data_IF_145981620467
#
_entry.id   IF_145981620467
#
_cell.length_a   1.000
_cell.length_b   1.000
_cell.length_c   1.000
_cell.angle_alpha   90.00
_cell.angle_beta   90.00
_cell.angle_gamma   90.00
#
_symmetry.space_group_name_H-M   'P 1'
#
loop_
_entity.id
_entity.type
_entity.pdbx_description
1 polymer ?
#
# COMPACT_ATOMS: atom_id res chain seq x y z
N UNK A 1 -3.06 9.45 -4.52
CA UNK A 1 -3.60 8.64 -3.93
C UNK A 1 -3.03 6.90 -3.93
N UNK A 2 -2.21 6.80 -2.95
CA UNK A 2 -1.86 4.89 -2.76
C UNK A 2 -2.79 4.57 -1.58
N UNK A 3 -3.38 3.21 -2.20
CA UNK A 3 -4.29 2.50 -1.19
C UNK A 3 -3.70 0.73 -0.99
N UNK A 4 -3.28 0.38 0.28
CA UNK A 4 -2.88 -1.19 0.45
C UNK A 4 -4.13 -1.47 1.67
N UNK A 5 -3.91 -2.71 1.68
CA UNK A 5 -4.90 -3.70 2.74
C UNK A 5 -4.22 -3.62 3.54
N UNK A 6 -3.28 -3.54 3.87
CA UNK A 6 -2.61 -4.19 5.18
C UNK A 6 -1.05 -3.33 5.55
N UNK A 7 -0.69 -2.70 6.61
CA UNK A 7 0.55 -2.14 6.32
C UNK A 7 1.49 -3.46 5.63
N UNK A 8 2.62 -2.78 5.34
CA UNK A 8 3.68 -2.77 4.37
C UNK A 8 3.45 -3.03 2.81
N UNK A 9 1.84 -3.12 2.42
CA UNK A 9 1.43 -3.08 1.00
C UNK A 9 1.87 -2.16 0.48
N UNK A 10 1.86 -0.94 0.52
CA UNK A 10 2.28 0.14 -0.23
C UNK A 10 3.66 0.40 -0.49
N UNK A 11 4.66 0.25 0.86
CA UNK A 11 5.65 0.14 0.90
C UNK A 11 6.56 -0.98 0.30
N UNK A 12 6.19 -2.02 -0.26
CA UNK A 12 6.31 -2.90 -0.80
C UNK A 12 6.21 -3.05 -2.46
N UNK A 13 5.23 -2.29 -2.89
CA UNK A 13 4.47 -2.01 -4.33
C UNK A 13 4.93 -1.06 -4.43
N UNK A 14 5.15 0.35 -3.98
CA UNK A 14 5.37 1.77 -4.78
C UNK A 14 6.24 2.60 -3.32
N UNK A 15 7.05 2.09 -2.63
CA UNK A 15 7.50 2.52 -1.30
C UNK A 15 8.81 3.41 -2.23
N UNK A 16 9.76 2.94 -3.32
CA UNK A 16 10.74 3.92 -3.45
C UNK A 16 10.16 4.85 -4.75
N UNK A 17 9.17 4.80 -6.01
CA UNK A 17 8.16 5.80 -6.07
C UNK A 17 7.71 6.78 -4.98
N UNK A 18 7.08 5.95 -3.81
CA UNK A 18 7.03 7.59 -3.16
C UNK A 18 8.09 8.17 -2.38
N UNK A 19 9.57 7.59 -2.25
CA UNK A 19 10.21 8.42 -2.13
C UNK A 19 11.08 9.44 -2.93
N UNK A 20 10.69 9.16 -4.45
CA UNK A 20 11.17 10.04 -5.39
C UNK A 20 9.72 10.76 -5.84
N UNK A 21 8.79 10.62 -5.89
CA UNK A 21 7.47 11.89 -5.54
C UNK A 21 7.81 13.03 -4.47
N UNK A 22 7.82 12.18 -3.09
CA UNK A 22 7.45 12.85 -2.03
C UNK A 22 7.69 14.09 -2.17
N UNK A 23 7.51 15.05 -1.46
CA UNK A 23 7.47 16.54 -1.94
C UNK A 23 7.14 17.54 -2.94
N UNK A 24 7.30 16.42 -4.17
CA UNK A 24 6.77 17.09 -5.97
C UNK A 24 5.38 17.13 -6.01
N UNK A 25 4.76 16.29 -5.19
CA UNK A 25 3.08 16.64 -5.78
C UNK A 25 2.37 16.44 -4.64
N UNK A 26 1.23 16.27 -4.90
CA UNK A 26 -0.04 16.11 -3.57
C UNK A 26 -0.04 14.56 -2.97
N UNK A 27 0.55 13.86 -1.97
CA UNK A 27 0.59 12.68 -1.92
C UNK A 27 -0.54 12.19 -0.59
N UNK A 28 -1.15 11.17 -0.50
CA UNK A 28 -1.76 10.61 0.46
C UNK A 28 -2.43 9.27 0.34
N UNK A 29 -1.78 8.32 1.61
CA UNK A 29 -1.94 7.16 1.72
C UNK A 29 -2.85 6.47 2.70
N UNK A 30 -3.55 5.39 2.24
CA UNK A 30 -4.76 5.10 2.88
C UNK A 30 -4.47 3.13 3.29
N UNK A 31 -4.36 3.04 3.94
CA UNK A 31 -3.79 1.33 4.28
C UNK A 31 -5.70 1.11 5.20
N UNK A 32 -6.38 -0.06 4.85
CA UNK A 32 -7.29 -0.21 5.20
C UNK A 32 -7.44 -0.82 6.38
N UNK A 33 -6.36 -1.62 6.67
CA UNK A 33 -6.73 -2.45 8.19
C UNK A 33 -5.07 -2.06 9.09
N UNK A 34 -5.35 -2.28 10.39
CA UNK A 34 -4.66 -1.96 11.22
C UNK A 34 -3.88 -3.41 11.79
N UNK A 35 -4.17 -4.41 11.74
CA UNK A 35 -4.41 -5.75 12.31
C UNK A 35 -4.28 -5.84 13.40
N UNK A 36 -4.74 -4.92 14.27
CA UNK A 36 -4.61 -4.99 15.42
C UNK A 36 -5.63 -5.85 16.50
N UNK A 37 -6.33 -6.49 15.49
CA UNK A 37 -7.05 -7.83 15.86
C UNK A 37 -6.26 -9.29 15.92
N UNK A 38 -4.89 -9.27 15.33
CA UNK A 38 -4.01 -10.08 15.87
C UNK A 38 -2.63 -9.68 16.93
N UNK A 39 -2.92 -10.88 17.66
CA UNK A 39 -2.52 -10.27 19.18
C UNK A 39 -0.97 -10.47 19.01
N UNK A 40 -0.15 -11.23 17.57
CA UNK A 40 1.14 -11.58 17.70
C UNK A 40 1.61 -9.93 16.43
N UNK A 41 0.61 -9.01 16.78
CA UNK A 41 0.66 -7.72 15.38
C UNK A 41 0.87 -6.66 16.08
N UNK A 42 0.30 -6.37 17.27
CA UNK A 42 -0.06 -5.17 18.22
C UNK A 42 1.25 -3.92 18.01
N UNK A 43 2.53 -4.16 17.16
CA UNK A 43 3.37 -3.08 17.07
C UNK A 43 3.28 -2.59 15.71
N UNK A 44 2.54 -3.65 14.54
CA UNK A 44 2.43 -3.20 13.71
C UNK A 44 2.48 -2.28 12.91
N UNK A 45 1.55 -1.42 13.25
CA UNK A 45 0.60 0.19 13.30
C UNK A 45 1.78 0.92 13.64
N UNK A 46 2.55 0.76 14.54
CA UNK A 46 3.53 2.22 15.27
C UNK A 46 4.38 1.73 14.01
N UNK A 47 5.41 0.76 13.68
CA UNK A 47 5.74 0.50 12.85
C UNK A 47 6.01 0.78 11.06
N UNK A 48 4.45 0.66 11.04
CA UNK A 48 4.19 1.22 9.63
C UNK A 48 3.95 2.75 9.50
N UNK A 49 3.37 3.63 10.84
CA UNK A 49 3.91 4.89 10.71
C UNK A 49 5.40 5.47 10.63
N UNK A 50 6.50 4.61 11.51
CA UNK A 50 7.53 4.96 11.53
C UNK A 50 8.55 4.83 9.91
N UNK A 51 7.69 3.77 9.17
CA UNK A 51 7.91 3.26 7.59
C UNK A 51 7.42 4.37 6.93
N UNK A 52 6.22 4.67 6.82
CA UNK A 52 5.84 5.99 6.13
C UNK A 52 6.25 7.09 6.38
N UNK A 53 6.78 7.07 7.81
CA UNK A 53 7.69 8.75 7.63
C UNK A 53 8.99 8.75 7.22
N UNK A 54 9.81 7.47 7.11
CA UNK A 54 11.40 7.50 6.91
C UNK A 54 11.19 7.25 4.96
N UNK A 55 10.07 7.22 4.17
CA UNK A 55 9.42 7.25 2.88
C UNK A 55 9.66 8.89 2.69
N UNK A 56 9.56 9.68 3.77
CA UNK A 56 8.71 11.39 4.02
C UNK A 56 7.55 11.94 3.83
N UNK A 57 6.72 10.95 4.03
CA UNK A 57 5.47 11.38 4.24
C UNK A 57 5.17 11.97 6.00
N UNK A 58 4.33 13.07 5.62
CA UNK A 58 3.87 13.39 6.97
C UNK A 58 2.61 13.07 7.70
N UNK A 59 2.07 13.09 8.92
CA UNK A 59 1.23 12.32 9.08
C UNK A 59 -0.12 12.69 8.89
N UNK A 60 -0.14 13.83 8.38
CA UNK A 60 -1.38 14.24 7.82
C UNK A 60 -1.86 13.77 6.08
N UNK A 61 -0.82 12.60 5.89
CA UNK A 61 -1.03 11.99 4.60
C UNK A 61 -1.06 10.95 4.58
N UNK A 62 -1.38 10.30 6.03
CA UNK A 62 -0.98 8.86 6.33
C UNK A 62 -2.61 8.43 6.81
N UNK A 63 -3.50 7.71 6.79
CA UNK A 63 -4.45 7.28 6.87
C UNK A 63 -4.84 5.59 7.41
N UNK A 64 -5.05 5.10 8.63
CA UNK A 64 -5.10 3.29 8.74
C UNK A 64 -6.49 3.14 8.94
N UNK A 65 -7.26 2.51 8.26
CA UNK A 65 -8.01 2.12 9.14
C UNK A 65 -8.12 0.78 9.78
N UNK A 66 -9.13 0.21 10.41
CA UNK A 66 -9.68 -0.86 11.21
C UNK A 66 -10.52 -1.81 10.78
N UNK A 67 -10.25 -1.87 9.54
CA UNK A 67 -11.10 -3.61 8.85
C UNK A 67 -10.57 -4.40 8.76
N UNK A 68 -11.17 -5.51 9.38
CA UNK A 68 -10.44 -7.17 10.10
C UNK A 68 -9.49 -7.40 8.70
N UNK A 69 -8.74 -7.75 9.29
CA UNK A 69 -7.71 -8.27 8.30
C UNK A 69 -8.29 -10.22 7.62
N UNK A 70 -8.42 -10.36 6.71
CA UNK A 70 -8.98 -12.03 5.98
C UNK A 70 -10.28 -11.53 5.94
N UNK A 71 -10.87 -10.35 6.25
CA UNK A 71 -12.55 -10.49 6.46
C UNK A 71 -12.80 -9.33 5.59
N UNK A 72 -12.09 -8.40 4.13
CA UNK A 72 -12.55 -7.50 3.57
C UNK A 72 -14.21 -7.83 2.62
N UNK A 73 -14.10 -9.17 2.02
CA UNK A 73 -14.89 -9.70 1.44
C UNK A 73 -16.49 -9.33 2.37
N UNK A 74 -16.60 -10.14 3.60
CA UNK A 74 -17.93 -9.37 4.51
C UNK A 74 -17.49 -7.79 4.39
N UNK A 75 -17.12 -6.78 4.34
CA UNK A 75 -16.86 -5.26 4.34
C UNK A 75 -17.18 -4.55 3.51
N UNK A 76 -17.32 -5.27 1.85
CA UNK A 76 -17.20 -5.03 1.17
C UNK A 76 -18.05 -3.13 0.23
N UNK A 77 -18.98 -3.37 1.21
CA UNK A 77 -19.64 -1.74 0.85
C UNK A 77 -19.22 -0.75 1.90
N UNK A 78 -18.89 -0.99 3.29
CA UNK A 78 -18.21 0.17 3.80
C UNK A 78 -16.80 0.72 3.57
N UNK A 79 -16.29 -0.52 2.85
CA UNK A 79 -14.43 -0.13 2.42
C UNK A 79 -14.83 0.38 0.78
N UNK A 80 -15.96 0.55 -0.33
CA UNK A 80 -16.57 1.14 -0.95
C UNK A 80 -16.82 2.69 -0.69
N UNK A 81 -17.76 2.77 0.39
CA UNK A 81 -18.14 3.74 1.06
C UNK A 81 -17.00 4.71 1.50
N UNK A 82 -15.75 3.90 2.14
CA UNK A 82 -14.97 4.83 2.38
C UNK A 82 -13.83 5.27 1.30
N UNK A 83 -13.84 4.94 -0.08
CA UNK A 83 -13.14 4.65 -1.28
C UNK A 83 -13.57 6.11 -1.69
N UNK A 84 -15.57 5.68 -1.73
CA UNK A 84 -15.97 7.23 -1.98
C UNK A 84 -15.84 8.69 -1.28
N UNK A 85 -15.73 8.35 -0.13
CA UNK A 85 -15.67 9.43 0.97
C UNK A 85 -13.96 10.21 0.50
N UNK A 86 -12.28 9.29 0.60
CA UNK A 86 -11.33 9.58 -0.10
C UNK A 86 -11.54 10.25 -1.79
N UNK A 87 -12.36 9.56 -2.40
CA UNK A 87 -12.38 10.40 -4.16
C UNK A 87 -13.29 11.66 -3.75
N UNK A 88 -14.29 12.00 -2.90
CA UNK A 88 -14.47 13.72 -3.07
C UNK A 88 -13.78 14.43 -2.03
N UNK A 89 -13.04 14.24 -0.85
CA UNK A 89 -12.17 14.79 -0.50
C UNK A 89 -11.01 15.37 -1.22
N UNK A 90 -10.31 14.13 -1.54
CA UNK A 90 -8.75 14.41 -1.96
C UNK A 90 -9.07 14.53 -3.66
N UNK A 91 -9.92 14.04 -4.53
CA UNK A 91 -10.48 14.08 -5.90
C UNK A 91 -8.78 13.76 -6.40
N UNK A 92 -8.27 12.63 -6.55
CA UNK A 92 -6.93 12.05 -6.39
C UNK A 92 -6.99 11.95 -8.51
N UNK A 93 -6.24 12.63 -9.18
CA UNK A 93 -5.60 12.06 -10.29
C UNK A 93 -5.48 10.53 -10.79
N UNK A 94 -4.64 9.97 -9.70
CA UNK A 94 -3.81 8.61 -10.11
C UNK A 94 -4.04 8.34 -8.64
N UNK A 95 -5.09 7.15 -8.58
CA UNK A 95 -4.89 5.85 -7.88
C UNK A 95 -4.22 4.98 -8.45
N UNK A 96 -3.45 4.06 -7.15
CA UNK A 96 -2.59 2.97 -6.90
C UNK A 96 -3.26 2.23 -6.00
N UNK A 97 -3.25 1.26 -6.24
CA UNK A 97 -3.71 0.16 -5.32
C UNK A 97 -2.85 -1.45 -5.74
N UNK A 98 -3.63 -2.50 -5.01
CA UNK A 98 -3.07 -3.95 -5.75
C UNK A 98 -3.72 -4.18 -7.12
N UNK A 99 -2.73 -4.91 -7.80
CA UNK A 99 -2.76 -5.47 -8.96
C UNK A 99 -3.96 -6.63 -9.09
N UNK A 100 -4.71 -6.40 -10.17
CA UNK A 100 -6.06 -7.53 -10.24
C UNK A 100 -5.46 -8.73 -10.22
N UNK A 101 -4.33 -8.94 -10.53
CA UNK A 101 -3.73 -10.56 -10.44
C UNK A 101 -3.32 -11.12 -8.85
N UNK A 102 -3.79 -10.43 -7.87
CA UNK A 102 -3.45 -10.79 -6.80
C UNK A 102 -4.42 -11.59 -6.04
N UNK A 103 -3.91 -12.29 -5.45
CA UNK A 103 -4.93 -13.93 -4.82
C UNK A 103 -4.81 -13.43 -3.74
N UNK A 104 -4.61 -13.03 -2.93
CA UNK A 104 -4.90 -12.24 -1.34
C UNK A 104 -6.41 -11.74 -1.63
N UNK A 105 -7.67 -12.54 -0.71
CA UNK A 105 -8.48 -11.80 -0.63
C UNK A 105 -9.12 -10.72 -0.07
N UNK A 106 -8.46 -9.61 0.94
CA UNK A 106 -8.38 -8.55 0.92
C UNK A 106 -7.62 -7.71 -0.05
N UNK A 107 -6.63 -8.19 -0.51
CA UNK A 107 -6.56 -7.15 -1.76
C UNK A 107 -7.15 -7.54 -2.75
N UNK A 108 -7.97 -8.20 -3.54
CA UNK A 108 -9.09 -8.70 -4.21
C UNK A 108 -10.06 -7.62 -4.09
N UNK A 109 -10.90 -7.71 -2.82
CA UNK A 109 -11.84 -7.17 -2.46
C UNK A 109 -11.22 -5.83 -2.83
N UNK A 110 -10.14 -5.30 -2.02
CA UNK A 110 -9.98 -3.98 -2.07
C UNK A 110 -9.57 -2.97 -3.40
N UNK A 111 -9.08 -3.97 -4.81
CA UNK A 111 -9.03 -3.56 -6.12
C UNK A 111 -10.24 -3.40 -6.70
N UNK A 112 -11.25 -4.52 -6.21
CA UNK A 112 -12.67 -4.63 -7.42
C UNK A 112 -13.54 -3.02 -6.67
N UNK A 113 -13.43 -3.08 -5.42
CA UNK A 113 -14.14 -1.38 -4.71
C UNK A 113 -13.65 -0.40 -5.53
N UNK A 114 -12.03 -0.08 -5.61
CA UNK A 114 -11.17 0.97 -6.11
C UNK A 114 -11.95 0.80 -7.35
N UNK A 115 -11.61 -0.22 -8.44
CA UNK A 115 -12.42 0.37 -10.00
C UNK A 115 -13.67 0.55 -10.04
N UNK A 116 -14.53 0.09 -9.16
CA UNK A 116 -16.09 0.90 -8.89
C UNK A 116 -15.68 2.10 -8.47
N UNK A 117 -14.72 2.19 -7.28
CA UNK A 117 -15.55 3.95 -6.78
C UNK A 117 -14.82 4.86 -7.76
N UNK A 118 -13.50 4.35 -8.08
CA UNK A 118 -12.79 5.59 -9.09
C UNK A 118 -13.40 5.61 -10.53
N UNK A 119 -14.63 5.18 -10.87
CA UNK A 119 -14.58 5.51 -12.60
C UNK A 119 -14.59 6.82 -12.94
N UNK A 120 -13.21 6.57 -13.88
CA UNK A 120 -13.33 7.85 -14.55
C UNK A 120 -11.96 8.78 -14.08
N UNK A 121 -11.14 7.83 -13.26
CA UNK A 121 -10.00 8.31 -12.75
C UNK A 121 -8.77 7.24 -13.28
N UNK A 122 -7.54 7.54 -13.14
CA UNK A 122 -6.71 6.64 -13.62
C UNK A 122 -6.40 5.58 -12.24
N UNK A 123 -6.61 4.38 -12.40
CA UNK A 123 -6.28 3.57 -11.41
C UNK A 123 -5.12 2.67 -11.62
N UNK A 124 -3.67 2.49 -11.55
CA UNK A 124 -2.32 1.47 -11.52
C UNK A 124 -2.74 0.75 -10.50
N UNK A 125 -2.08 -0.65 -10.87
CA UNK A 125 -2.01 -1.81 -10.20
C UNK A 125 -0.89 -2.04 -9.81
N UNK A 126 -0.16 -1.93 -8.22
CA UNK A 126 0.40 -2.04 -7.80
C UNK A 126 1.16 -4.19 -7.72
N UNK A 127 2.57 -4.42 -7.85
CA UNK A 127 2.47 -5.87 -7.60
C UNK A 127 2.84 -5.70 -5.56
N UNK A 128 2.68 -7.18 -5.28
CA UNK A 128 3.48 -7.50 -4.34
C UNK A 128 3.76 -8.78 -4.09
N UNK A 129 4.70 -8.95 -4.02
CA UNK A 129 5.34 -10.28 -4.35
C UNK A 129 5.05 -11.24 -3.73
N UNK A 130 4.12 -11.33 -2.94
CA UNK A 130 4.45 -12.18 -1.91
C UNK A 130 3.08 -12.89 -2.38
N UNK A 131 1.92 -12.11 -3.05
CA UNK A 131 0.31 -12.81 -3.20
C UNK A 131 -0.25 -12.34 -4.72
N UNK A 132 0.98 -12.26 -5.47
CA UNK A 132 0.89 -12.10 -6.97
C UNK A 132 1.06 -13.38 -7.61
N UNK A 133 0.59 -13.66 -8.89
CA UNK A 133 0.26 -14.87 -9.09
C UNK A 133 0.15 -14.40 -10.79
N UNK A 134 1.55 -15.08 -11.41
CA UNK A 134 1.64 -13.77 -13.00
C UNK A 134 1.40 -12.76 -13.13
N UNK A 135 1.62 -12.10 -12.18
CA UNK A 135 1.90 -10.70 -12.96
C UNK A 135 2.75 -10.11 -13.88
N UNK A 136 2.13 -9.11 -14.70
CA UNK A 136 2.74 -8.85 -16.18
C UNK A 136 2.51 -7.39 -16.33
N UNK A 137 3.72 -6.44 -15.84
CA UNK A 137 3.75 -5.29 -16.29
C UNK A 137 3.08 -4.51 -16.98
N UNK A 138 2.15 -3.56 -17.22
CA UNK A 138 1.59 -2.95 -18.41
C UNK A 138 2.70 -1.53 -18.14
N UNK A 139 2.66 -1.37 -17.43
CA UNK A 139 3.70 0.19 -17.20
C UNK A 139 4.87 0.12 -16.06
N UNK A 140 5.64 0.56 -16.09
CA UNK A 140 6.92 0.52 -16.11
C UNK A 140 7.22 2.17 -15.66
N UNK A 141 7.72 2.69 -14.30
CA UNK A 141 7.89 3.46 -13.56
C UNK A 141 9.86 3.45 -13.48
N UNK A 142 10.76 4.57 -13.29
CA UNK A 142 11.72 4.22 -13.43
C UNK A 142 12.13 4.89 -11.93
N UNK A 143 12.74 4.71 -11.18
CA UNK A 143 12.91 5.06 -9.90
C UNK A 143 14.52 5.33 -9.44
N UNK A 144 14.75 6.15 -9.10
CA UNK A 144 16.01 6.73 -8.59
C UNK A 144 16.95 5.41 -7.35
N UNK A 145 18.32 4.96 -7.69
CA UNK A 145 18.51 3.90 -6.63
C UNK A 145 18.88 5.05 -5.59
N UNK A 146 18.26 6.21 -5.46
CA UNK A 146 18.23 6.84 -3.52
C UNK A 146 16.56 6.55 -3.42
N UNK A 147 15.81 6.22 -4.29
CA UNK A 147 14.67 5.84 -4.14
C UNK A 147 14.56 4.81 -2.89
N UNK A 148 14.62 3.75 -3.96
CA UNK A 148 15.06 1.95 -3.91
C UNK A 148 15.94 2.00 -2.34
N UNK A 149 16.81 2.83 -1.97
CA UNK A 149 17.39 2.39 -0.56
C UNK A 149 16.67 3.34 0.37
N UNK A 150 15.98 3.97 -0.16
CA UNK A 150 14.44 4.81 1.04
C UNK A 150 13.69 3.87 1.46
N UNK A 151 13.23 3.42 -0.08
CA UNK A 151 12.45 1.77 0.03
C UNK A 151 12.88 0.68 1.86
N UNK A 152 14.26 0.24 0.87
CA UNK A 152 14.45 -0.64 2.24
C UNK A 152 14.74 -0.30 3.62
N UNK A 153 15.11 0.84 3.86
CA UNK A 153 15.38 2.01 5.18
C UNK A 153 13.70 2.06 5.56
N UNK A 154 13.10 2.17 4.77
CA UNK A 154 11.14 2.50 5.19
C UNK A 154 11.10 0.58 5.91
N UNK A 155 11.13 -0.33 5.02
CA UNK A 155 10.82 -1.63 5.27
C UNK A 155 11.79 -2.62 6.29
N UNK A 156 13.05 -1.55 6.41
CA UNK A 156 13.94 -2.41 7.50
C UNK A 156 13.11 -2.10 8.99
N UNK A 157 11.95 -0.73 9.10
CA UNK A 157 11.61 -0.08 10.03
C UNK A 157 10.26 -1.61 10.78
N UNK A 158 9.91 -2.57 9.88
CA UNK A 158 8.97 -3.58 9.93
C UNK A 158 9.90 -4.62 10.75
N UNK A 159 10.42 -4.60 12.33
CA UNK A 159 10.59 -5.63 13.18
C UNK A 159 9.75 -6.55 13.07
N UNK A 160 8.98 -6.79 13.39
CA UNK A 160 7.52 -7.78 12.86
C UNK A 160 8.04 -8.84 11.89
N UNK A 161 8.61 -8.07 10.90
CA UNK A 161 9.02 -9.12 9.44
C UNK A 161 9.94 -9.30 9.29
N UNK A 162 11.11 -8.99 9.92
CA UNK A 162 12.65 -9.08 10.20
C UNK A 162 12.90 -10.23 9.24
N UNK A 163 12.07 -11.51 9.67
CA UNK A 163 12.77 -12.50 9.25
C UNK A 163 11.59 -13.18 7.74
N UNK A 164 11.09 -12.39 7.54
CA UNK A 164 10.48 -12.71 6.27
C UNK A 164 11.36 -12.64 4.90
N UNK A 165 11.28 -13.62 4.29
CA UNK A 165 12.10 -13.57 2.72
C UNK A 165 11.98 -12.25 2.20
N UNK A 166 10.62 -11.95 1.70
CA UNK A 166 10.52 -10.65 0.68
C UNK A 166 10.58 -9.24 1.03
N UNK A 167 11.52 -9.52 2.76
CA UNK A 167 11.69 -8.04 3.12
C UNK A 167 13.10 -8.45 3.54
N UNK A 168 13.93 -9.00 2.73
CA UNK A 168 15.46 -8.94 2.60
C UNK A 168 16.07 -8.28 1.44
N UNK A 169 16.85 -7.30 1.61
CA UNK A 169 17.34 -6.25 0.87
C UNK A 169 17.88 -7.13 -0.32
N UNK A 170 18.39 -8.13 -1.11
CA UNK A 170 18.42 -8.68 -2.27
C UNK A 170 17.13 -8.85 -2.94
N UNK A 171 16.00 -9.26 -2.27
CA UNK A 171 14.40 -9.56 -3.16
C UNK A 171 13.96 -8.04 -3.24
N UNK A 172 14.05 -7.00 -2.17
CA UNK A 172 13.37 -5.57 -2.33
C UNK A 172 14.32 -4.83 -3.39
N UNK A 173 15.44 -5.33 -3.59
CA UNK A 173 16.45 -4.76 -4.97
C UNK A 173 15.90 -5.45 -6.46
N UNK A 174 15.16 -6.41 -6.45
CA UNK A 174 15.07 -7.64 -7.34
C UNK A 174 13.77 -7.28 -8.29
N UNK A 175 12.82 -6.10 -7.59
CA UNK A 175 11.42 -6.15 -7.43
C UNK A 175 11.36 -4.71 -7.53
#
# INVERSE_FOLDING_TARGET
>A
LFMGAHPDDIELGCGALLADIVGRTELYCMTFSDNKKNPDLQHLLDEHYVSMRTLGLRDDQIEVGSFETRRFPDFRQEILEKMLQLKRKLKPQIVFVHTAQDIHQDHVTLTQEALRAFRGTTVLGYDVLRSSYGFFPHFLVEVSEAGVNKKIEALSKYTTYAERYYFSEDVLRST
#
